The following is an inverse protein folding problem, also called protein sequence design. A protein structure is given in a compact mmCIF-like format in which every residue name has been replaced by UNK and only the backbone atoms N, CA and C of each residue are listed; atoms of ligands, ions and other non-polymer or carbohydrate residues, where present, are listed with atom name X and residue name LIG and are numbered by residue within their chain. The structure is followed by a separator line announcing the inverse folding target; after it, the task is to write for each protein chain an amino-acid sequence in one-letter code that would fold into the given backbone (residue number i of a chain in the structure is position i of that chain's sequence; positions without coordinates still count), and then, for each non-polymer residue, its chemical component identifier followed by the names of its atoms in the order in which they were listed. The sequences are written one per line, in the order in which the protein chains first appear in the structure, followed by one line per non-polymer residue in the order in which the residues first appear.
data_IF_663534416133
#
_entry.id   IF_663534416133
#
_cell.length_a   1.000
_cell.length_b   1.000
_cell.length_c   1.000
_cell.angle_alpha   90.00
_cell.angle_beta   90.00
_cell.angle_gamma   90.00
#
_symmetry.space_group_name_H-M   'P 1'
#
loop_
_entity.id
_entity.type
_entity.pdbx_description
1 polymer ?
#
# COMPACT_ATOMS: atom_id res chain seq x y z
N UNK A 1 5.43 -9.84 -33.17
CA UNK A 1 4.33 -10.12 -32.47
C UNK A 1 3.63 -9.21 -31.90
N UNK A 2 2.42 -9.19 -32.46
CA UNK A 2 1.57 -8.38 -31.38
C UNK A 2 1.43 -8.53 -29.91
N UNK A 3 2.13 -7.92 -28.79
CA UNK A 3 1.89 -8.43 -27.53
C UNK A 3 0.13 -8.39 -27.42
N UNK A 4 -0.58 -9.47 -27.25
CA UNK A 4 -2.13 -9.01 -27.03
C UNK A 4 -1.58 -8.52 -25.52
N UNK A 5 -2.30 -7.55 -25.37
CA UNK A 5 -2.23 -7.28 -23.69
C UNK A 5 -3.21 -7.58 -22.84
N UNK A 6 -4.21 -8.46 -22.93
CA UNK A 6 -5.16 -9.24 -22.81
C UNK A 6 -6.42 -8.22 -22.79
N UNK A 7 -6.57 -7.44 -22.70
CA UNK A 7 -7.53 -6.25 -22.98
C UNK A 7 -8.63 -6.45 -24.25
N UNK A 8 -8.08 -7.31 -25.04
CA UNK A 8 -9.13 -7.77 -25.87
C UNK A 8 -10.29 -8.11 -26.44
N UNK A 9 -10.48 -8.46 -24.71
CA UNK A 9 -11.77 -9.36 -24.90
C UNK A 9 -13.16 -8.82 -23.78
N UNK A 10 -12.22 -7.68 -23.46
CA UNK A 10 -12.92 -6.60 -22.74
C UNK A 10 -14.51 -6.22 -23.35
N UNK A 11 -15.80 -6.16 -22.51
CA UNK A 11 -16.69 -5.81 -23.17
C UNK A 11 -17.33 -4.62 -22.45
N UNK A 12 -18.68 -4.11 -23.38
CA UNK A 12 -19.56 -3.28 -22.39
C UNK A 12 -18.91 -1.94 -21.73
N UNK A 13 -19.44 -1.75 -20.78
CA UNK A 13 -18.62 -0.71 -20.01
C UNK A 13 -17.17 -0.62 -19.84
N UNK A 14 -16.50 -1.75 -20.05
CA UNK A 14 -14.77 -2.13 -19.46
C UNK A 14 -14.24 -1.69 -20.70
N UNK A 15 -14.67 -2.02 -22.04
CA UNK A 15 -14.35 -1.57 -23.12
C UNK A 15 -14.29 -0.15 -23.66
N UNK A 16 -15.33 0.75 -22.93
CA UNK A 16 -15.40 2.13 -22.94
C UNK A 16 -14.25 2.68 -21.96
N UNK A 17 -14.06 2.39 -20.86
CA UNK A 17 -12.96 2.23 -19.95
C UNK A 17 -11.73 2.39 -20.40
N UNK A 18 -11.31 1.19 -21.06
CA UNK A 18 -9.94 0.98 -21.49
C UNK A 18 -10.13 1.55 -22.83
N UNK A 19 -11.12 2.11 -23.61
CA UNK A 19 -10.43 3.17 -24.58
C UNK A 19 -10.56 4.47 -24.36
N UNK A 20 -11.27 4.90 -23.47
CA UNK A 20 -10.56 6.51 -22.23
C UNK A 20 -9.06 6.50 -22.09
N UNK A 21 -9.25 5.44 -21.18
CA UNK A 21 -7.69 5.17 -20.40
C UNK A 21 -6.60 5.05 -20.97
N UNK A 22 -6.30 4.23 -22.18
CA UNK A 22 -5.49 3.93 -23.62
C UNK A 22 -4.93 5.01 -23.98
N UNK A 23 -5.50 6.16 -24.46
CA UNK A 23 -5.60 7.42 -24.60
C UNK A 23 -4.96 8.60 -23.53
N UNK A 24 -4.33 8.28 -22.37
CA UNK A 24 -3.59 8.78 -21.38
C UNK A 24 -2.35 7.88 -21.22
N UNK A 25 -2.03 6.55 -21.29
CA UNK A 25 -0.77 6.14 -21.08
C UNK A 25 -0.17 6.92 -21.36
N UNK A 26 0.65 7.31 -22.45
CA UNK A 26 1.59 8.49 -22.78
C UNK A 26 1.89 9.49 -22.27
N UNK A 27 0.73 9.89 -21.27
CA UNK A 27 1.45 11.08 -20.43
C UNK A 27 1.73 10.92 -19.01
N UNK A 28 2.37 10.02 -19.10
CA UNK A 28 2.79 9.56 -17.51
C UNK A 28 4.59 9.13 -18.00
N UNK A 29 5.33 8.46 -17.14
CA UNK A 29 6.59 8.08 -17.13
C UNK A 29 6.33 6.41 -17.72
N UNK A 30 7.05 5.68 -18.87
CA UNK A 30 6.97 4.61 -19.58
C UNK A 30 6.99 3.49 -18.74
N UNK A 31 7.54 3.27 -17.56
CA UNK A 31 7.40 2.66 -16.87
C UNK A 31 6.34 2.62 -15.97
N UNK A 32 5.26 3.67 -15.95
CA UNK A 32 4.09 3.66 -14.89
C UNK A 32 3.00 3.89 -15.96
N UNK A 33 2.81 3.12 -17.38
CA UNK A 33 2.14 2.90 -18.37
C UNK A 33 1.33 2.37 -18.06
N UNK A 34 1.13 1.07 -17.55
CA UNK A 34 0.24 0.40 -17.53
C UNK A 34 -0.64 0.26 -16.23
N UNK A 35 0.22 0.80 -15.19
CA UNK A 35 -0.23 1.51 -13.71
C UNK A 35 -0.99 2.34 -14.00
N UNK A 36 -0.82 3.34 -14.72
CA UNK A 36 -1.92 4.19 -14.95
C UNK A 36 -2.93 4.26 -15.62
N UNK A 37 -3.15 3.03 -16.70
CA UNK A 37 -3.79 2.76 -17.46
C UNK A 37 -5.32 1.80 -16.46
N UNK A 38 -4.58 1.38 -15.48
CA UNK A 38 -5.71 0.38 -14.54
C UNK A 38 -6.00 1.32 -13.58
N UNK A 39 -5.87 2.17 -13.15
CA UNK A 39 -6.09 3.46 -12.24
C UNK A 39 -6.82 4.52 -12.72
N UNK A 40 -6.57 4.59 -14.06
CA UNK A 40 -7.93 5.33 -14.45
C UNK A 40 -9.05 4.55 -14.70
N UNK A 41 -8.84 3.02 -15.34
CA UNK A 41 -10.04 2.00 -15.40
C UNK A 41 -10.77 1.69 -13.98
N UNK A 42 -10.14 1.69 -12.95
CA UNK A 42 -10.59 1.77 -11.77
C UNK A 42 -11.35 3.08 -11.20
N UNK A 43 -10.79 4.34 -11.49
CA UNK A 43 -11.37 5.12 -10.81
C UNK A 43 -12.40 5.01 -11.79
N UNK A 44 -12.63 5.02 -13.11
CA UNK A 44 -13.92 5.29 -13.81
C UNK A 44 -15.10 4.17 -13.13
N UNK A 45 -15.03 2.84 -12.54
CA UNK A 45 -15.43 1.84 -12.25
C UNK A 45 -16.33 2.45 -10.96
N UNK A 46 -14.86 3.25 -9.81
CA UNK A 46 -15.66 3.38 -8.86
C UNK A 46 -16.17 4.69 -8.83
N UNK A 47 -16.47 6.04 -9.65
CA UNK A 47 -17.39 7.22 -9.74
C UNK A 47 -18.14 6.58 -10.50
N UNK A 48 -18.56 5.58 -11.42
CA UNK A 48 -19.89 5.44 -12.10
C UNK A 48 -20.63 5.00 -10.87
N UNK A 49 -19.60 3.36 -10.02
CA UNK A 49 -20.93 3.09 -9.22
C UNK A 49 -21.46 3.87 -8.03
N UNK A 50 -20.52 4.98 -7.93
CA UNK A 50 -21.15 6.36 -6.95
C UNK A 50 -21.57 7.36 -7.48
N UNK A 51 -22.05 7.62 -8.73
CA UNK A 51 -22.81 8.30 -9.31
C UNK A 51 -24.20 8.58 -9.39
N UNK A 52 -24.41 7.57 -8.60
CA UNK A 52 -25.78 7.65 -8.34
C UNK A 52 -26.73 7.26 -10.11
N UNK A 53 -27.84 7.85 -9.92
CA UNK A 53 -28.99 7.46 -11.63
C UNK A 53 -28.37 8.79 -12.80
N UNK A 54 -27.13 9.34 -12.08
CA UNK A 54 -26.76 10.01 -13.27
C UNK A 54 -26.55 9.10 -14.25
N UNK A 55 -26.24 10.43 -16.06
CA UNK A 55 -25.78 9.60 -17.15
C UNK A 55 -23.75 9.89 -16.66
N UNK A 56 -23.25 8.44 -16.89
CA UNK A 56 -21.77 8.57 -16.89
C UNK A 56 -21.25 8.69 -18.44
N UNK A 57 -21.65 10.00 -19.18
CA UNK A 57 -21.05 10.04 -20.28
C UNK A 57 -19.59 9.93 -20.49
N UNK A 58 -19.31 9.86 -22.04
CA UNK A 58 -17.62 9.76 -22.34
C UNK A 58 -17.21 11.08 -22.03
N UNK A 59 -16.91 12.18 -22.19
CA UNK A 59 -17.16 13.86 -21.57
C UNK A 59 -16.54 13.68 -20.01
N UNK A 60 -17.28 12.80 -19.18
CA UNK A 60 -17.23 12.77 -17.77
C UNK A 60 -16.02 11.71 -17.88
N UNK A 61 -15.80 10.65 -18.48
CA UNK A 61 -14.72 9.43 -18.51
C UNK A 61 -13.46 10.45 -18.79
N UNK A 62 -13.10 11.05 -19.60
CA UNK A 62 -12.00 11.98 -20.09
C UNK A 62 -11.61 12.86 -19.01
N UNK A 63 -12.68 13.59 -18.18
CA UNK A 63 -12.38 14.44 -17.27
C UNK A 63 -11.70 13.58 -15.80
N UNK A 64 -12.34 12.88 -15.58
CA UNK A 64 -11.51 11.58 -14.99
C UNK A 64 -10.41 11.37 -14.76
N UNK A 65 -9.84 10.85 -16.33
CA UNK A 65 -9.04 10.18 -16.70
C UNK A 65 -7.60 11.44 -16.66
N UNK A 66 -8.28 12.61 -16.97
CA UNK A 66 -7.32 13.73 -17.20
C UNK A 66 -7.12 13.92 -15.57
N UNK A 67 -7.77 13.80 -14.75
CA UNK A 67 -7.71 14.60 -13.22
C UNK A 67 -6.51 13.69 -12.80
N UNK A 68 -6.94 11.78 -13.09
CA UNK A 68 -6.51 11.02 -12.64
C UNK A 68 -4.58 11.12 -12.77
N UNK A 69 -4.20 11.96 -13.78
CA UNK A 69 -3.08 11.73 -14.83
C UNK A 69 -2.38 13.15 -13.73
N UNK A 70 -3.50 14.10 -13.62
CA UNK A 70 -2.37 15.38 -12.76
C UNK A 70 -2.59 14.77 -11.04
N UNK A 71 -3.42 13.72 -10.91
CA UNK A 71 -2.50 13.26 -9.37
C UNK A 71 -1.98 12.74 -9.37
N UNK A 72 -1.45 11.58 -10.58
CA UNK A 72 -0.17 10.84 -10.83
C UNK A 72 1.13 11.81 -10.67
N UNK A 73 1.07 12.90 -11.60
CA UNK A 73 1.82 13.93 -11.38
C UNK A 73 2.31 14.48 -10.18
N UNK A 74 1.68 14.99 -9.68
CA UNK A 74 1.46 15.54 -7.98
C UNK A 74 2.07 14.65 -7.09
N UNK A 75 1.95 13.37 -7.19
CA UNK A 75 2.19 12.61 -6.09
C UNK A 75 3.28 12.31 -6.68
N UNK A 76 3.85 12.37 -7.99
CA UNK A 76 5.14 12.02 -8.19
C UNK A 76 6.37 13.35 -7.89
N UNK A 77 5.98 14.26 -7.89
CA UNK A 77 6.81 15.81 -7.51
C UNK A 77 6.68 15.39 -5.86
N UNK A 78 5.43 15.74 -5.31
CA UNK A 78 5.84 15.31 -3.84
C UNK A 78 6.83 14.38 -3.48
N UNK A 79 6.56 13.10 -3.92
CA UNK A 79 7.76 12.08 -3.75
C UNK A 79 9.18 12.49 -3.50
N UNK A 80 9.27 13.13 -5.14
CA UNK A 80 11.05 13.65 -5.25
C UNK A 80 11.31 14.91 -4.54
N UNK A 81 10.31 15.92 -4.19
CA UNK A 81 10.65 17.45 -3.97
C UNK A 81 10.51 17.52 -2.49
N UNK A 82 9.60 16.59 -1.99
CA UNK A 82 8.81 16.38 -0.78
C UNK A 82 7.99 17.81 -0.41
N UNK A 83 7.32 18.16 -1.89
CA UNK A 83 6.37 19.22 -1.96
C UNK A 83 5.03 19.15 -2.49
N UNK A 84 3.75 19.53 -1.50
CA UNK A 84 2.43 18.99 -1.96
C UNK A 84 2.13 20.26 -2.52
N UNK A 85 2.19 20.40 -3.95
CA UNK A 85 1.38 21.31 -4.48
C UNK A 85 -0.16 21.10 -4.99
N UNK A 86 -0.65 20.05 -4.51
CA UNK A 86 -2.33 19.43 -5.20
C UNK A 86 -3.00 20.20 -4.27
N UNK A 87 -2.95 20.64 -3.17
CA UNK A 87 -3.84 21.89 -2.74
C UNK A 87 -3.20 23.11 -2.77
N UNK A 88 -2.66 23.51 -3.70
CA UNK A 88 -2.90 25.01 -3.76
C UNK A 88 -3.71 25.24 -4.99
N UNK A 89 -4.50 26.48 -5.03
CA UNK A 89 -4.82 27.14 -6.14
C UNK A 89 -3.82 27.84 -7.36
N UNK A 90 -4.53 27.49 -8.16
CA UNK A 90 -3.93 27.65 -9.33
C UNK A 90 -3.30 29.31 -9.66
N UNK A 91 -4.05 30.21 -8.98
CA UNK A 91 -3.00 31.94 -8.68
C UNK A 91 -2.13 31.56 -7.42
N UNK A 92 -2.25 30.76 -6.81
CA UNK A 92 -0.79 30.12 -5.84
C UNK A 92 0.00 29.82 -6.35
N UNK A 93 -0.06 28.59 -6.82
CA UNK A 93 0.64 27.92 -8.10
C UNK A 93 1.28 28.64 -9.45
N UNK A 94 0.85 29.47 -9.63
CA UNK A 94 1.15 30.69 -10.86
C UNK A 94 2.70 31.34 -10.29
N UNK A 95 1.78 31.99 -8.87
CA UNK A 95 2.53 33.07 -8.35
C UNK A 95 4.01 32.21 -7.90
N UNK A 96 3.90 31.15 -7.43
CA UNK A 96 5.23 30.00 -6.88
C UNK A 96 6.26 29.65 -8.26
N UNK A 97 5.29 29.62 -9.25
CA UNK A 97 6.19 29.50 -10.80
C UNK A 97 6.85 31.07 -11.14
N UNK A 98 6.27 31.76 -11.49
CA UNK A 98 6.70 33.75 -11.44
C UNK A 98 7.82 33.88 -10.05
N UNK A 99 7.51 34.00 -8.97
CA UNK A 99 8.90 34.54 -8.07
C UNK A 99 9.48 33.39 -7.76
N UNK A 100 9.17 32.05 -8.31
CA UNK A 100 10.20 30.85 -7.63
C UNK A 100 10.34 30.68 -6.48
N UNK A 101 9.17 30.66 -5.65
CA UNK A 101 8.77 30.64 -4.10
C UNK A 101 9.00 29.06 -3.36
N UNK A 102 9.72 28.18 -4.61
CA UNK A 102 9.55 26.60 -4.08
C UNK A 102 10.28 26.05 -2.62
N UNK A 103 11.50 27.14 -2.49
CA UNK A 103 12.25 26.81 -1.26
C UNK A 103 11.53 27.58 0.25
N UNK A 104 10.75 28.43 -0.56
CA UNK A 104 10.04 29.16 0.85
C UNK A 104 9.27 28.46 1.11
N UNK A 105 8.68 27.17 0.50
CA UNK A 105 7.26 27.10 0.79
C UNK A 105 6.83 26.40 1.77
N UNK A 106 5.73 27.07 2.90
CA UNK A 106 5.33 26.43 4.35
C UNK A 106 4.95 24.91 3.95
N UNK A 107 4.77 24.12 2.87
CA UNK A 107 4.13 23.03 2.44
C UNK A 107 5.18 21.92 2.31
N UNK A 108 6.43 22.23 2.17
CA UNK A 108 7.53 21.62 2.05
C UNK A 108 7.88 20.79 2.82
N UNK A 109 8.55 19.45 3.20
CA UNK A 109 8.86 18.48 4.06
C UNK A 109 10.08 19.22 3.75
N UNK A 110 10.05 19.66 4.91
CA UNK A 110 11.99 19.91 5.30
C UNK A 110 12.65 18.96 5.79
N UNK A 111 13.73 18.61 4.89
CA UNK A 111 14.37 17.77 5.35
C UNK A 111 15.70 17.94 6.67
N UNK A 112 15.51 17.18 7.99
CA UNK A 112 16.07 17.71 9.14
C UNK A 112 17.52 16.39 9.24
N UNK A 113 18.41 17.31 9.39
CA UNK A 113 19.66 16.13 9.51
C UNK A 113 19.50 14.87 10.93
N UNK A 114 19.83 13.88 10.56
CA UNK A 114 19.58 12.49 12.28
C UNK A 114 20.77 13.10 12.94
N UNK A 115 22.06 13.84 12.76
CA UNK A 115 22.87 14.14 13.59
C UNK A 115 22.34 15.17 14.25
N UNK A 116 20.69 16.21 14.04
CA UNK A 116 20.59 17.33 14.64
C UNK A 116 20.24 17.17 16.41
N UNK A 117 21.10 17.89 17.25
CA UNK A 117 21.30 17.59 18.57
C UNK A 117 19.31 18.38 18.88
N UNK A 118 18.89 17.39 19.58
CA UNK A 118 17.23 17.19 19.80
C UNK A 118 17.65 16.84 21.52
N UNK A 119 16.18 17.19 22.59
CA UNK A 119 15.99 16.70 23.91
C UNK A 119 15.67 15.76 23.77
N UNK A 120 16.23 14.67 24.56
CA UNK A 120 15.14 13.18 24.72
C UNK A 120 13.91 13.51 25.70
N UNK A 121 13.28 12.45 25.99
CA UNK A 121 12.18 12.65 26.93
C UNK A 121 12.45 12.90 28.39
N UNK A 122 13.79 12.46 29.02
CA UNK A 122 14.82 12.70 29.94
C UNK A 122 15.07 14.10 30.14
N UNK A 123 15.06 14.98 29.29
CA UNK A 123 15.59 16.17 28.78
C UNK A 123 17.50 16.43 28.65
N UNK A 124 17.92 14.86 28.53
CA UNK A 124 19.26 14.99 27.73
C UNK A 124 19.26 15.76 26.19
N UNK A 125 20.16 16.15 25.19
CA UNK A 125 20.75 16.45 24.51
C UNK A 125 20.88 14.77 23.88
N UNK A 126 20.14 14.50 22.62
CA UNK A 126 21.24 13.43 21.97
C UNK A 126 20.92 13.59 20.03
N UNK A 127 21.00 13.03 19.48
CA UNK A 127 20.60 13.20 18.00
C UNK A 127 19.24 12.46 17.84
N UNK A 128 18.96 13.32 16.42
CA UNK A 128 17.13 12.75 15.84
C UNK A 128 17.49 11.75 15.45
N UNK A 129 18.44 11.15 15.07
CA UNK A 129 18.54 9.62 14.92
C UNK A 129 17.85 8.48 15.82
N UNK A 130 18.60 8.89 16.82
CA UNK A 130 18.55 8.22 18.30
C UNK A 130 17.31 7.98 18.78
N UNK A 131 16.11 8.94 18.45
CA UNK A 131 14.92 9.41 18.22
C UNK A 131 13.89 8.07 17.31
N UNK A 132 14.53 8.36 15.99
CA UNK A 132 13.52 7.62 15.18
C UNK A 132 13.93 5.85 15.40
N UNK A 133 14.96 5.49 15.65
CA UNK A 133 15.34 3.87 15.87
C UNK A 133 14.84 3.62 17.14
N UNK A 134 13.65 2.70 16.88
CA UNK A 134 12.93 1.89 17.67
C UNK A 134 13.87 1.05 17.88
N UNK A 135 14.18 0.50 19.11
CA UNK A 135 14.73 -0.27 18.92
C UNK A 135 13.74 -2.02 19.74
N UNK A 136 12.63 -1.29 19.34
CA UNK A 136 11.64 -2.45 18.44
C UNK A 136 11.14 -2.46 17.60
N UNK A 137 12.09 -2.03 16.39
CA UNK A 137 12.41 -2.54 15.55
C UNK A 137 11.59 -3.90 14.64
N UNK A 138 10.52 -3.73 14.20
CA UNK A 138 9.83 -5.21 13.86
C UNK A 138 10.56 -6.06 13.64
N UNK A 139 10.82 -7.80 14.30
CA UNK A 139 11.73 -8.79 14.16
C UNK A 139 11.49 -9.30 12.70
N UNK A 140 12.12 -9.04 11.59
CA UNK A 140 11.73 -9.48 10.08
C UNK A 140 11.81 -11.18 10.27
N UNK A 141 12.88 -11.24 10.56
CA UNK A 141 13.16 -12.95 10.81
C UNK A 141 12.42 -13.83 11.84
N UNK A 142 11.61 -13.29 12.89
CA UNK A 142 10.83 -13.74 13.72
C UNK A 142 9.56 -13.67 12.86
N UNK A 143 9.57 -12.97 12.25
CA UNK A 143 7.81 -12.62 11.87
C UNK A 143 7.88 -13.68 9.96
N UNK A 144 8.99 -13.73 9.65
CA UNK A 144 9.00 -14.52 8.54
C UNK A 144 9.24 -16.08 8.97
N UNK A 145 9.80 -16.42 9.98
CA UNK A 145 9.90 -17.64 10.97
C UNK A 145 8.20 -18.03 11.19
N UNK A 146 7.56 -17.17 12.19
CA UNK A 146 6.64 -17.81 12.57
C UNK A 146 5.58 -17.40 11.54
N UNK A 147 5.29 -16.98 9.68
CA UNK A 147 4.71 -17.25 9.08
C UNK A 147 4.77 -18.75 8.78
N UNK A 148 6.05 -18.87 8.44
CA UNK A 148 6.68 -20.12 7.75
C UNK A 148 6.28 -21.04 8.29
N UNK A 149 6.35 -21.23 9.49
CA UNK A 149 6.17 -22.57 10.35
C UNK A 149 4.31 -22.38 10.53
N UNK A 150 3.19 -20.95 10.34
CA UNK A 150 2.20 -21.22 10.33
C UNK A 150 1.68 -21.61 8.99
N UNK A 151 2.87 -21.92 7.98
CA UNK A 151 2.00 -21.98 6.43
C UNK A 151 2.17 -23.65 6.16
N UNK A 152 3.48 -24.06 6.91
CA UNK A 152 4.02 -25.28 7.53
C UNK A 152 3.00 -26.63 8.54
N UNK A 153 2.43 -25.29 9.54
CA UNK A 153 1.83 -26.15 10.38
C UNK A 153 0.30 -26.74 9.94
N UNK A 154 -0.12 -27.91 10.14
CA UNK A 154 -0.86 -28.64 10.17
C UNK A 154 -2.34 -27.93 10.72
N UNK A 155 -3.38 -27.33 10.11
CA UNK A 155 -4.61 -26.49 9.85
C UNK A 155 -5.19 -26.73 11.20
N UNK A 156 -5.47 -28.18 11.51
CA UNK A 156 -6.56 -28.89 12.17
C UNK A 156 -6.03 -28.92 14.02
N UNK A 157 -3.74 -28.56 14.10
CA UNK A 157 -3.75 -28.47 15.24
C UNK A 157 -4.03 -26.65 15.99
N UNK A 158 -4.00 -26.16 14.91
CA UNK A 158 -3.92 -24.70 14.67
C UNK A 158 -5.33 -24.19 15.04
N UNK A 159 -6.66 -24.77 14.76
CA UNK A 159 -7.84 -24.84 15.05
C UNK A 159 -8.19 -25.26 16.69
N UNK A 160 -7.78 -26.73 17.14
CA UNK A 160 -7.73 -27.11 18.40
C UNK A 160 -6.67 -25.97 19.68
N UNK A 161 -5.71 -25.52 18.76
CA UNK A 161 -4.58 -24.71 19.31
C UNK A 161 -5.84 -23.36 19.97
N UNK A 162 -6.68 -22.77 18.99
CA UNK A 162 -7.50 -21.26 19.37
C UNK A 162 -9.05 -21.86 20.02
N UNK A 163 -9.36 -23.30 20.13
CA UNK A 163 -10.27 -23.67 21.03
C UNK A 163 -9.56 -23.76 22.35
N UNK A 164 -8.68 -24.30 22.32
CA UNK A 164 -7.75 -24.28 23.79
C UNK A 164 -7.34 -22.49 24.08
N UNK A 165 -7.60 -22.14 23.56
CA UNK A 165 -6.97 -19.89 23.64
C UNK A 165 -8.32 -19.79 24.21
N UNK A 166 -9.58 -20.20 23.29
CA UNK A 166 -11.01 -19.78 23.97
C UNK A 166 -11.40 -20.36 25.01
N UNK A 167 -11.09 -21.23 25.47
CA UNK A 167 -11.68 -22.35 26.97
C UNK A 167 -12.74 -23.22 26.60
N UNK A 168 -12.18 -23.39 25.09
CA UNK A 168 -13.74 -23.84 24.29
C UNK A 168 -13.15 -26.12 25.07
N UNK A 169 -14.22 -27.04 25.22
CA UNK A 169 -14.01 -28.03 25.49
C UNK A 169 -13.30 -28.60 23.94
N UNK A 170 -12.45 -29.36 23.77
CA UNK A 170 -12.02 -30.23 22.63
C UNK A 170 -12.79 -31.32 22.39
N UNK A 171 -13.26 -31.88 21.58
CA UNK A 171 -14.20 -33.16 21.32
C UNK A 171 -12.97 -34.86 21.22
N UNK A 172 -13.78 -35.75 21.34
CA UNK A 172 -12.95 -36.92 21.45
C UNK A 172 -11.25 -37.19 20.37
N UNK A 173 -12.35 -37.11 18.98
CA UNK A 173 -11.33 -36.44 18.06
C UNK A 173 -10.21 -35.70 17.79
N UNK A 174 -10.59 -34.46 18.46
CA UNK A 174 -9.32 -33.23 18.55
C UNK A 174 -8.01 -33.97 19.84
N UNK A 175 -8.85 -34.36 20.85
CA UNK A 175 -7.59 -35.36 21.70
C UNK A 175 -6.96 -36.12 20.93
N UNK A 176 -7.42 -37.29 20.40
CA UNK A 176 -6.50 -37.90 19.74
C UNK A 176 -5.92 -37.66 18.97
N UNK A 177 -6.37 -36.69 17.70
CA UNK A 177 -5.21 -35.70 17.00
C UNK A 177 -4.11 -35.05 17.70
N UNK A 178 -4.35 -34.24 18.54
CA UNK A 178 -3.67 -33.30 19.82
C UNK A 178 -2.82 -34.75 20.17
N UNK A 179 -3.23 -35.85 20.64
CA UNK A 179 -1.84 -36.70 21.64
C UNK A 179 -1.08 -37.36 20.44
N UNK A 180 -1.80 -37.49 19.19
CA UNK A 180 -0.57 -38.65 18.13
C UNK A 180 0.53 -37.11 17.65
N UNK A 181 -0.20 -36.21 17.81
CA UNK A 181 1.43 -35.11 17.62
C UNK A 181 2.07 -34.86 18.40
N UNK A 182 1.70 -34.23 19.75
CA UNK A 182 2.21 -34.59 20.80
C UNK A 182 3.01 -36.04 21.05
N UNK A 183 3.40 -36.87 21.09
CA UNK A 183 3.68 -38.07 20.97
C UNK A 183 4.59 -38.39 19.94
N UNK A 184 4.11 -37.23 18.46
CA UNK A 184 5.83 -37.76 17.60
C UNK A 184 6.53 -36.55 17.46
N UNK A 185 6.40 -35.37 18.21
CA UNK A 185 7.18 -34.43 18.88
C UNK A 185 8.00 -34.58 19.99
N UNK A 186 7.77 -35.32 21.19
CA UNK A 186 8.25 -35.83 22.36
C UNK A 186 9.69 -36.53 21.78
N UNK A 187 10.39 -35.42 21.82
CA UNK A 187 12.31 -35.63 22.16
C UNK A 187 12.07 -36.75 23.35
N UNK A 188 12.85 -37.88 22.55
CA UNK A 188 13.69 -38.67 23.89
C UNK A 188 14.29 -38.31 24.58
N UNK A 189 14.31 -37.94 26.05
CA UNK A 189 15.05 -37.88 26.64
C UNK A 189 16.26 -38.63 26.41
N UNK A 190 17.53 -38.30 25.89
CA UNK A 190 18.85 -39.30 25.82
C UNK A 190 19.17 -39.99 26.88
N UNK A 191 18.73 -41.44 27.21
CA UNK A 191 19.19 -41.73 28.57
C UNK A 191 20.88 -41.18 28.46
N UNK A 192 21.34 -41.12 29.53
CA UNK A 192 23.10 -40.55 29.60
C UNK A 192 23.72 -41.83 28.48
#
# INVERSE_FOLDING_TARGET
MVRSNGYDQLQGQWLAYYNVASRFTDRVKVEDKEDILHTIIATLADVERNNGHKPFTEAVMYRIASRTVADYWFSHYNYNSGLDCKHCSKAQRRKCKEDYLYSECPKAVKLEYLSKPILDIEGNLTELGNLIADDKALDLDAWVDARTFLLGFPQRLLLIANKLNSGESLTNKEHQYLWYWRRREQKRLLAT
#
